data_IF_939900108627
#
_entry.id   IF_939900108627
#
_cell.length_a   1.000
_cell.length_b   1.000
_cell.length_c   1.000
_cell.angle_alpha   90.00
_cell.angle_beta   90.00
_cell.angle_gamma   90.00
#
_symmetry.space_group_name_H-M   'P 1'
#
loop_
_entity.id
_entity.type
_entity.pdbx_description
1 polymer ?
#
# COMPACT_ATOMS: atom_id res chain seq x y z
N UNK A 1 -2.37 -3.25 -23.30
CA UNK A 1 -1.85 -3.48 -22.49
C UNK A 1 -1.93 -3.90 -20.70
N UNK A 2 -1.41 -4.44 -20.22
CA UNK A 2 -1.61 -5.26 -19.06
C UNK A 2 -0.97 -4.60 -17.68
N UNK A 3 -1.73 -4.27 -16.50
CA UNK A 3 -0.88 -3.39 -15.50
C UNK A 3 -0.72 -4.50 -14.34
N UNK A 4 0.39 -4.35 -13.58
CA UNK A 4 -0.28 -5.03 -12.72
C UNK A 4 0.28 -4.05 -11.17
N UNK A 5 -0.54 -4.55 -10.61
CA UNK A 5 -1.18 -3.50 -8.99
C UNK A 5 -1.49 -4.21 -7.88
N UNK A 6 -1.29 -4.19 -7.24
CA UNK A 6 -1.25 -4.38 -5.75
C UNK A 6 -2.50 -2.72 -5.28
N UNK A 7 -3.98 -3.34 -5.28
CA UNK A 7 -4.32 -2.18 -4.75
C UNK A 7 -5.22 -2.16 -3.57
N UNK A 8 -4.41 -2.96 -2.48
CA UNK A 8 -5.13 -2.93 -1.16
C UNK A 8 -3.83 -3.66 -0.85
N UNK A 9 -2.87 -1.87 0.34
CA UNK A 9 -1.95 -2.08 1.30
C UNK A 9 -2.16 -1.43 2.45
N UNK A 10 -1.03 -1.79 3.44
CA UNK A 10 -1.17 -0.81 4.63
C UNK A 10 0.21 -0.40 5.29
N UNK A 11 -0.04 0.93 5.69
CA UNK A 11 1.49 1.16 6.07
C UNK A 11 1.66 0.99 7.91
N UNK A 12 2.23 1.45 8.78
CA UNK A 12 2.58 1.45 9.97
C UNK A 12 1.44 2.06 10.62
N UNK A 13 0.10 2.82 10.12
CA UNK A 13 -1.02 2.86 10.89
C UNK A 13 -1.64 1.25 11.29
N UNK A 14 -1.45 0.35 10.14
CA UNK A 14 -2.05 -0.92 10.16
C UNK A 14 -1.79 -2.04 10.00
N UNK A 15 -0.25 -2.55 9.74
CA UNK A 15 0.50 -3.04 9.47
C UNK A 15 2.17 -3.07 9.10
N UNK A 16 2.60 -2.32 10.67
CA UNK A 16 3.97 -2.62 10.79
C UNK A 16 5.33 -2.34 9.39
N UNK A 17 5.16 -1.53 8.20
CA UNK A 17 5.22 -1.21 6.87
C UNK A 17 5.26 0.15 6.89
N UNK A 18 6.28 1.12 6.48
CA UNK A 18 6.45 2.05 5.99
C UNK A 18 6.32 1.98 4.33
N UNK A 19 5.96 3.57 4.05
CA UNK A 19 5.38 4.26 2.89
C UNK A 19 6.80 3.38 1.60
N UNK A 20 8.20 3.55 2.16
CA UNK A 20 9.16 3.20 1.27
C UNK A 20 9.25 1.45 1.35
N UNK A 21 9.17 1.11 2.23
CA UNK A 21 9.28 -0.46 2.33
C UNK A 21 8.25 -0.80 1.54
N UNK A 22 7.02 -0.33 1.39
CA UNK A 22 6.28 -0.60 0.37
C UNK A 22 6.60 -0.49 -1.30
N UNK A 23 6.97 0.71 -1.02
CA UNK A 23 7.24 0.79 -2.56
C UNK A 23 8.64 0.27 -3.17
N UNK A 24 9.27 -0.08 -2.52
CA UNK A 24 10.64 -1.07 -2.60
C UNK A 24 9.78 -2.46 -2.84
N UNK A 25 9.43 -2.83 -2.31
CA UNK A 25 8.26 -4.15 -2.20
C UNK A 25 8.09 -4.63 -3.57
N UNK A 26 7.09 -3.37 -3.91
CA UNK A 26 6.07 -3.16 -4.93
C UNK A 26 7.31 -3.55 -6.35
N UNK A 27 8.41 -2.28 -6.22
CA UNK A 27 9.21 -2.45 -7.18
C UNK A 27 10.17 -4.13 -7.17
N UNK A 28 10.60 -4.50 -6.66
CA UNK A 28 10.93 -5.74 -6.15
C UNK A 28 10.29 -7.20 -6.98
N UNK A 29 8.86 -6.51 -6.69
CA UNK A 29 7.71 -7.76 -7.52
C UNK A 29 7.28 -7.28 -8.82
N UNK A 30 8.06 -6.05 -9.31
CA UNK A 30 7.59 -5.74 -11.33
C UNK A 30 5.94 -5.54 -10.80
N UNK A 31 5.13 -4.62 -10.07
CA UNK A 31 4.23 -3.39 -9.97
C UNK A 31 4.68 -2.67 -10.99
N UNK A 32 4.01 -2.13 -11.49
CA UNK A 32 3.56 -0.66 -12.02
C UNK A 32 2.88 0.36 -11.47
N UNK A 33 2.62 0.02 -10.17
CA UNK A 33 1.31 0.60 -9.28
C UNK A 33 1.29 -0.20 -8.01
N UNK A 34 1.15 0.59 -7.00
CA UNK A 34 0.83 0.24 -5.88
C UNK A 34 -0.23 1.23 -4.90
N UNK A 35 -1.26 1.25 -4.12
CA UNK A 35 -2.30 1.57 -3.65
C UNK A 35 -1.87 1.39 -2.00
N UNK A 36 -2.33 2.27 -0.82
CA UNK A 36 -2.17 2.06 0.41
C UNK A 36 -3.87 2.62 0.92
N UNK A 37 -4.39 1.61 1.78
CA UNK A 37 -6.29 1.98 2.37
C UNK A 37 -6.01 1.22 3.64
N UNK A 38 -5.26 2.41 4.44
CA UNK A 38 -5.11 2.36 6.17
C UNK A 38 -6.53 2.73 6.76
N UNK A 39 -6.99 2.35 7.62
CA UNK A 39 -8.31 2.53 8.30
C UNK A 39 -8.00 4.34 8.96
N UNK A 40 -9.57 4.51 8.62
CA UNK A 40 -10.16 5.51 9.31
C UNK A 40 -9.74 5.97 10.37
N UNK A 41 -10.51 6.31 11.44
CA UNK A 41 -10.89 6.73 12.87
C UNK A 41 -12.25 5.85 13.06
N UNK A 42 -12.95 5.38 12.42
CA UNK A 42 -14.35 4.64 12.44
C UNK A 42 -15.42 5.79 12.31
N UNK A 43 -15.14 6.59 12.52
CA UNK A 43 -15.94 7.97 12.06
C UNK A 43 -16.55 8.48 13.72
N UNK A 44 -16.19 9.29 13.93
CA UNK A 44 -17.26 10.80 14.84
C UNK A 44 -16.20 12.27 14.64
N UNK A 45 -16.41 12.92 13.47
CA UNK A 45 -16.09 14.52 13.51
C UNK A 45 -17.50 15.50 13.78
#
# INVERSE_FOLDING_TARGET
MKIAANLHTHTIANAYSTLLKNAKAAADRGLALFAMTDHGLGGVI
#
